data_IF_816221617737
#
_entry.id   IF_816221617737
#
_cell.length_a   1.000
_cell.length_b   1.000
_cell.length_c   1.000
_cell.angle_alpha   90.00
_cell.angle_beta   90.00
_cell.angle_gamma   90.00
#
_symmetry.space_group_name_H-M   'P 1'
#
loop_
_entity.id
_entity.type
_entity.pdbx_description
1 polymer ?
#
# COMPACT_ATOMS: atom_id res chain seq x y z
N UNK A 1 7.90 -45.07 -54.10
CA UNK A 1 8.09 -43.66 -53.30
C UNK A 1 6.92 -43.01 -52.90
N UNK A 2 6.49 -42.64 -52.05
CA UNK A 2 5.41 -41.82 -51.80
C UNK A 2 5.11 -41.75 -50.75
N UNK A 3 5.16 -40.96 -49.44
CA UNK A 3 4.94 -41.06 -47.90
C UNK A 3 3.18 -40.30 -47.61
N UNK A 4 2.59 -41.22 -47.13
CA UNK A 4 1.18 -40.43 -46.46
C UNK A 4 1.31 -39.55 -45.19
N UNK A 5 1.18 -38.49 -45.64
CA UNK A 5 1.83 -37.30 -44.42
C UNK A 5 0.77 -37.57 -43.59
N UNK A 6 1.67 -38.00 -42.28
CA UNK A 6 1.05 -38.41 -40.32
C UNK A 6 0.54 -36.51 -40.05
N UNK A 7 -0.45 -35.79 -39.87
CA UNK A 7 -0.85 -34.18 -39.76
C UNK A 7 -0.54 -34.69 -38.26
N UNK A 8 0.85 -34.18 -37.52
CA UNK A 8 1.03 -33.92 -36.06
C UNK A 8 0.74 -32.34 -36.27
N UNK A 9 -0.37 -32.26 -35.66
CA UNK A 9 -0.61 -30.96 -34.77
C UNK A 9 0.06 -30.40 -33.67
N UNK A 10 1.18 -29.96 -33.89
CA UNK A 10 1.42 -29.42 -32.97
C UNK A 10 0.96 -28.25 -32.14
N UNK A 11 -0.35 -28.44 -31.43
CA UNK A 11 -0.78 -27.23 -30.44
C UNK A 11 0.67 -26.30 -29.42
N UNK A 12 1.28 -25.69 -29.88
CA UNK A 12 2.05 -24.87 -29.41
C UNK A 12 1.30 -23.78 -28.23
N UNK A 13 1.15 -24.42 -27.04
CA UNK A 13 0.32 -23.19 -25.86
C UNK A 13 1.50 -22.55 -25.95
N UNK A 14 1.60 -21.55 -26.14
CA UNK A 14 2.39 -20.21 -25.30
C UNK A 14 1.85 -19.80 -24.23
N UNK A 15 1.76 -20.49 -22.99
CA UNK A 15 1.85 -19.94 -21.81
C UNK A 15 2.10 -18.88 -21.73
N UNK A 16 1.65 -17.98 -21.73
CA UNK A 16 1.36 -16.52 -21.43
C UNK A 16 1.40 -16.33 -20.21
N UNK A 17 2.25 -16.68 -19.29
CA UNK A 17 2.06 -16.18 -17.70
C UNK A 17 2.51 -14.42 -17.38
N UNK A 18 0.57 -13.87 -17.72
CA UNK A 18 1.08 -12.43 -17.40
C UNK A 18 0.70 -12.82 -15.88
N UNK A 19 2.08 -12.43 -15.29
CA UNK A 19 2.26 -12.29 -13.66
C UNK A 19 0.93 -11.31 -12.85
N UNK A 20 0.43 -12.07 -12.70
CA UNK A 20 -0.66 -11.06 -11.48
C UNK A 20 0.18 -10.38 -10.19
N UNK A 21 1.50 -9.78 -10.60
CA UNK A 21 2.00 -9.16 -9.20
C UNK A 21 1.32 -8.55 -8.67
N UNK A 22 1.06 -7.99 -7.06
CA UNK A 22 0.75 -7.06 -6.73
C UNK A 22 1.33 -6.04 -6.76
N UNK A 23 0.51 -5.03 -6.17
CA UNK A 23 0.88 -3.41 -6.00
C UNK A 23 2.16 -3.39 -5.09
N UNK A 24 1.68 -4.06 -3.69
CA UNK A 24 2.99 -4.71 -2.59
C UNK A 24 3.91 -5.12 -3.27
N UNK A 25 3.94 -6.24 -3.85
CA UNK A 25 4.92 -7.19 -4.89
C UNK A 25 6.12 -6.08 -5.90
N UNK A 26 5.68 -5.05 -6.59
CA UNK A 26 6.40 -3.99 -7.66
C UNK A 26 6.71 -3.45 -6.30
N UNK A 27 6.45 -3.09 -5.20
CA UNK A 27 6.51 -1.52 -4.39
C UNK A 27 7.37 -2.05 -2.97
N UNK A 28 8.22 -2.58 -2.74
CA UNK A 28 8.78 -2.69 -0.97
C UNK A 28 8.17 -1.95 -0.44
N UNK A 29 8.83 -0.22 -0.75
CA UNK A 29 7.98 0.78 -0.16
C UNK A 29 6.47 0.78 1.09
N UNK A 30 5.67 0.44 0.07
CA UNK A 30 4.33 0.59 0.54
C UNK A 30 4.13 -0.99 1.07
N UNK A 31 4.81 -1.71 0.83
CA UNK A 31 4.15 -3.41 1.67
C UNK A 31 4.99 -2.83 3.12
N UNK A 32 6.11 -1.90 3.41
CA UNK A 32 6.85 -2.02 4.71
C UNK A 32 6.25 -0.61 5.22
N UNK A 33 5.64 0.09 4.73
CA UNK A 33 4.24 0.93 5.22
C UNK A 33 3.25 0.27 5.62
N UNK A 34 2.70 -0.83 5.01
CA UNK A 34 1.45 -1.58 5.79
C UNK A 34 1.63 -2.17 6.58
N UNK A 35 2.85 -3.02 6.17
CA UNK A 35 3.22 -3.87 7.57
C UNK A 35 2.99 -3.32 8.79
N UNK A 36 3.81 -1.88 9.08
CA UNK A 36 3.31 -1.31 9.83
C UNK A 36 2.05 -0.91 10.73
N UNK A 37 1.52 0.00 9.76
CA UNK A 37 0.31 0.29 9.71
C UNK A 37 -0.94 -0.90 10.15
N UNK A 38 -0.56 -2.06 9.26
CA UNK A 38 -1.80 -3.26 9.76
C UNK A 38 -1.60 -3.44 11.14
N UNK A 39 -0.17 -3.60 11.64
CA UNK A 39 0.04 -4.42 12.98
C UNK A 39 -0.24 -2.62 14.13
N UNK A 40 -0.37 -1.72 13.86
CA UNK A 40 -0.98 -1.03 14.74
C UNK A 40 -2.73 -0.42 14.36
N UNK A 41 -3.17 -0.52 13.63
CA UNK A 41 -4.83 0.05 13.18
C UNK A 41 -5.32 -0.92 14.00
N UNK A 42 -5.08 -2.22 13.36
CA UNK A 42 -5.68 -3.25 13.77
C UNK A 42 -6.44 -3.67 15.47
N UNK A 43 -5.12 -3.53 16.24
CA UNK A 43 -6.07 -3.44 17.35
C UNK A 43 -6.10 -2.36 17.65
N UNK A 44 -5.74 -1.22 17.10
CA UNK A 44 -6.81 0.11 17.01
C UNK A 44 -8.32 0.14 17.22
N UNK A 45 -8.39 -0.47 16.37
CA UNK A 45 -10.13 -1.20 16.06
C UNK A 45 -11.09 -1.73 17.35
N UNK A 46 -9.93 -2.56 17.95
CA UNK A 46 -10.44 -2.92 19.29
C UNK A 46 -10.05 -2.13 20.42
N UNK A 47 -9.74 -0.70 20.37
CA UNK A 47 -9.19 0.05 21.31
C UNK A 47 -7.84 0.04 22.14
N UNK A 48 -6.98 -1.11 21.60
CA UNK A 48 -5.79 -1.50 21.84
C UNK A 48 -5.05 -0.16 21.33
N UNK A 49 -4.41 1.12 21.53
CA UNK A 49 -3.69 2.53 21.52
C UNK A 49 -1.90 2.17 21.76
N UNK A 50 -1.88 0.82 22.13
CA UNK A 50 -0.41 0.66 22.74
C UNK A 50 0.22 0.37 22.13
N UNK A 51 0.20 -0.17 20.49
CA UNK A 51 1.08 -0.72 19.25
C UNK A 51 1.47 0.90 18.65
N UNK A 52 0.19 2.03 18.69
CA UNK A 52 0.69 3.04 17.59
C UNK A 52 0.80 4.24 18.60
N UNK A 53 0.87 4.18 19.48
CA UNK A 53 1.61 5.09 20.96
C UNK A 53 3.30 4.66 21.41
N UNK A 54 3.61 3.68 20.63
CA UNK A 54 4.62 3.63 20.74
C UNK A 54 5.28 3.16 19.38
N UNK A 55 4.76 3.23 18.56
CA UNK A 55 5.68 3.08 16.86
C UNK A 55 5.06 4.27 16.23
N UNK A 56 4.54 5.10 16.56
CA UNK A 56 4.07 6.36 15.71
C UNK A 56 4.93 7.20 14.90
N UNK A 57 6.42 6.89 15.30
CA UNK A 57 7.63 7.62 14.96
C UNK A 57 7.96 6.61 13.55
N UNK A 58 8.05 5.07 13.87
CA UNK A 58 8.37 4.16 12.72
C UNK A 58 7.07 4.55 11.75
N UNK A 59 5.75 4.27 11.93
CA UNK A 59 4.79 5.47 10.98
C UNK A 59 5.35 6.36 9.92
N UNK A 60 5.72 7.17 10.72
CA UNK A 60 5.92 8.62 9.78
C UNK A 60 7.33 8.23 9.26
N UNK A 61 8.24 7.50 9.57
CA UNK A 61 9.37 6.65 8.99
C UNK A 61 9.19 6.68 7.74
N UNK A 62 8.47 5.40 7.28
CA UNK A 62 7.91 4.71 6.58
C UNK A 62 6.98 5.57 5.57
N UNK A 63 6.56 6.46 6.19
CA UNK A 63 5.58 6.89 5.25
C UNK A 63 6.23 8.37 4.10
N UNK A 64 7.47 8.84 4.98
CA UNK A 64 8.48 9.56 4.45
C UNK A 64 9.68 8.93 3.53
N UNK A 65 9.73 7.39 3.99
CA UNK A 65 10.65 6.40 2.66
C UNK A 65 9.70 6.09 1.89
N UNK A 66 8.39 6.10 1.98
CA UNK A 66 7.43 5.78 0.44
C UNK A 66 7.62 7.01 -0.64
N UNK A 67 7.31 7.43 0.16
CA UNK A 67 7.60 9.25 -0.45
C UNK A 67 8.70 9.60 -1.82
N UNK A 68 10.23 8.93 -1.04
CA UNK A 68 11.23 8.97 -1.30
C UNK A 68 11.60 7.85 -2.54
N UNK A 69 11.21 6.49 -2.06
CA UNK A 69 11.02 5.61 -2.82
C UNK A 69 11.44 5.66 -4.32
N UNK A 70 11.91 4.47 -4.60
CA UNK A 70 11.51 4.05 -6.53
C UNK A 70 10.21 3.75 -6.16
N UNK A 71 9.49 4.84 -6.80
CA UNK A 71 7.80 4.28 -7.26
C UNK A 71 8.11 3.97 -8.81
N UNK A 72 7.27 2.79 -9.11
CA UNK A 72 6.89 2.11 -10.26
C UNK A 72 6.66 2.84 -11.10
N UNK A 73 6.95 3.04 -12.66
CA UNK A 73 6.77 3.98 -13.52
C UNK A 73 5.31 3.77 -13.84
N UNK A 74 4.34 2.68 -13.96
CA UNK A 74 3.38 2.86 -14.25
C UNK A 74 2.12 3.29 -12.84
N UNK A 75 3.32 3.58 -11.66
CA UNK A 75 1.92 4.39 -10.32
C UNK A 75 2.51 5.62 -10.29
N UNK A 76 4.11 6.18 -10.79
CA UNK A 76 4.34 7.32 -10.37
C UNK A 76 3.60 8.60 -11.20
N UNK A 77 2.26 8.49 -11.29
CA UNK A 77 1.55 9.69 -11.62
C UNK A 77 1.71 11.03 -10.91
N UNK A 78 1.16 12.28 -11.67
CA UNK A 78 0.72 13.05 -10.72
C UNK A 78 -0.37 13.46 -9.17
N UNK A 79 -1.25 12.12 -9.44
CA UNK A 79 -2.00 12.01 -8.53
C UNK A 79 -2.11 11.39 -7.50
N UNK A 80 -0.65 9.96 -8.10
CA UNK A 80 -0.85 9.35 -6.48
C UNK A 80 0.53 9.80 -6.00
N UNK A 81 1.40 10.60 -6.52
CA UNK A 81 2.72 11.77 -5.73
C UNK A 81 1.79 12.22 -5.14
N UNK A 82 0.44 13.17 -5.25
CA UNK A 82 -0.32 13.53 -3.93
C UNK A 82 -1.18 13.48 -2.94
N UNK A 83 -1.24 12.12 -2.94
CA UNK A 83 -2.02 11.34 -2.43
C UNK A 83 -1.25 10.47 -1.55
N UNK A 84 -0.23 9.99 -2.01
CA UNK A 84 0.99 9.66 -1.41
C UNK A 84 1.98 10.78 -0.23
N UNK A 85 2.03 11.87 -0.47
CA UNK A 85 2.01 13.67 0.22
C UNK A 85 1.21 13.65 1.24
N UNK A 86 -0.16 13.47 1.31
CA UNK A 86 -1.10 13.71 1.99
C UNK A 86 -1.19 12.61 3.14
N UNK A 87 -0.40 11.42 2.90
CA UNK A 87 -0.63 10.24 3.61
C UNK A 87 0.94 10.39 4.50
N UNK A 88 1.89 10.77 4.23
CA UNK A 88 2.88 11.32 4.91
C UNK A 88 2.43 12.54 5.67
N UNK A 89 1.51 13.38 5.31
CA UNK A 89 1.44 14.45 6.38
C UNK A 89 0.64 13.83 7.39
N UNK A 90 -0.74 12.93 7.34
CA UNK A 90 -1.29 12.34 8.04
C UNK A 90 -0.53 11.55 9.07
N UNK A 91 0.70 10.67 8.17
CA UNK A 91 1.31 10.03 9.80
C UNK A 91 2.03 10.90 10.35
N UNK A 92 2.58 12.39 10.00
CA UNK A 92 3.29 13.04 10.96
C UNK A 92 2.06 13.75 11.68
N UNK A 93 0.83 14.43 11.22
CA UNK A 93 -0.10 14.60 12.28
C UNK A 93 0.06 13.33 13.29
N UNK A 94 -0.43 12.11 13.06
CA UNK A 94 -0.79 11.00 13.77
C UNK A 94 0.36 10.93 14.75
N UNK A 95 1.59 11.49 14.44
CA UNK A 95 2.85 10.89 15.26
C UNK A 95 2.79 12.55 16.34
N UNK A 96 2.25 13.47 15.88
CA UNK A 96 2.34 14.67 16.87
C UNK A 96 0.89 14.54 17.99
N UNK A 97 0.41 13.67 17.07
CA UNK A 97 -1.30 13.40 18.26
C UNK A 97 -0.61 12.76 19.45
N UNK A 98 0.12 11.18 18.97
CA UNK A 98 0.90 10.24 19.98
C UNK A 98 1.71 11.31 21.03
N UNK A 99 2.75 11.59 20.30
CA UNK A 99 3.74 12.53 21.23
C UNK A 99 3.02 13.63 22.16
N UNK A 100 2.25 14.54 21.80
CA UNK A 100 1.52 15.46 22.20
C UNK A 100 0.50 14.56 23.27
N UNK A 101 0.68 13.90 23.47
CA UNK A 101 -0.34 12.96 24.55
C UNK A 101 -1.99 13.14 24.01
N UNK A 102 -2.20 13.47 23.17
CA UNK A 102 -4.48 13.76 22.81
C UNK A 102 -4.87 12.78 23.39
N UNK A 103 -5.99 13.07 23.31
CA UNK A 103 -6.76 11.71 23.84
C UNK A 103 -6.82 10.53 22.85
N UNK A 104 -7.12 9.37 23.60
CA UNK A 104 -7.45 8.33 22.83
C UNK A 104 -8.77 8.40 20.93
N UNK A 105 -9.58 9.20 21.01
CA UNK A 105 -10.38 9.09 20.15
C UNK A 105 -9.82 10.29 18.87
N UNK A 106 -9.21 11.09 19.24
CA UNK A 106 -8.06 11.64 18.30
C UNK A 106 -6.89 11.18 17.96
N UNK A 107 -6.53 10.15 18.76
CA UNK A 107 -5.18 9.27 18.45
C UNK A 107 -5.83 7.98 16.67
N UNK A 108 -7.36 7.23 17.92
CA UNK A 108 -8.10 6.59 16.77
C UNK A 108 -8.46 7.03 15.51
N UNK A 109 -9.44 8.08 15.69
CA UNK A 109 -9.55 9.09 14.36
C UNK A 109 -8.36 9.40 13.55
N UNK A 110 -7.46 10.04 14.01
CA UNK A 110 -6.16 9.71 13.41
C UNK A 110 -5.59 8.64 12.10
N UNK A 111 -5.42 7.45 12.94
CA UNK A 111 -4.73 6.20 12.63
C UNK A 111 -6.11 5.67 11.02
N UNK A 112 -7.40 5.95 11.87
CA UNK A 112 -8.51 5.30 10.93
C UNK A 112 -7.95 6.40 9.80
N UNK A 113 -8.03 7.55 9.55
CA UNK A 113 -7.97 8.25 8.10
C UNK A 113 -6.44 7.87 7.63
N UNK A 114 -5.91 7.41 8.11
CA UNK A 114 -4.52 7.42 7.98
C UNK A 114 -4.65 6.28 7.10
N UNK A 115 -5.17 5.31 7.70
CA UNK A 115 -5.27 3.77 7.15
C UNK A 115 -6.31 3.86 5.45
N UNK A 116 -7.48 4.61 5.43
CA UNK A 116 -7.98 5.14 4.48
C UNK A 116 -7.56 5.85 3.44
N UNK A 117 -6.41 6.66 3.88
CA UNK A 117 -5.45 7.06 2.67
C UNK A 117 -4.77 5.98 2.12
N UNK A 118 -4.25 5.14 3.23
CA UNK A 118 -3.37 3.93 2.43
C UNK A 118 -4.26 3.24 1.52
N UNK A 119 -5.59 3.02 1.80
CA UNK A 119 -6.30 2.82 0.82
C UNK A 119 -6.76 2.87 -0.34
N UNK A 120 -6.71 4.48 -0.57
CA UNK A 120 -6.45 5.10 -1.85
C UNK A 120 -5.26 5.03 -2.50
N UNK A 121 -3.90 5.02 -1.83
CA UNK A 121 -3.06 4.43 -2.38
C UNK A 121 -3.16 3.36 -3.46
N UNK A 122 -3.05 2.52 -2.88
CA UNK A 122 -3.17 1.09 -3.12
C UNK A 122 -4.43 0.76 -4.12
N UNK A 123 -5.27 1.12 -4.02
CA UNK A 123 -6.84 1.66 -5.05
C UNK A 123 -6.18 1.68 -6.05
N UNK A 124 -5.28 3.17 -6.47
CA UNK A 124 -4.73 3.34 -7.61
C UNK A 124 -3.62 2.70 -8.07
N UNK A 125 -3.19 2.04 -7.69
CA UNK A 125 -2.51 0.47 -8.18
C UNK A 125 -3.40 -0.50 -8.52
N UNK A 126 -4.57 -0.94 -8.50
CA UNK A 126 -4.71 -1.96 -8.76
C UNK A 126 -6.50 -1.13 -9.92
N UNK A 127 -5.83 -0.45 -10.58
CA UNK A 127 -6.87 0.51 -11.35
C UNK A 127 -8.54 0.38 -10.83
N UNK A 128 -8.98 0.02 -9.94
CA UNK A 128 -9.67 0.54 -8.89
C UNK A 128 -10.11 1.95 -7.70
N UNK A 129 -10.63 2.93 -8.58
CA UNK A 129 -10.74 4.24 -8.59
C UNK A 129 -12.06 3.64 -7.21
N UNK A 130 -11.48 4.03 -5.86
CA UNK A 130 -12.97 3.40 -5.00
C UNK A 130 -13.78 5.03 -5.04
N UNK A 131 -14.88 5.26 -5.85
CA UNK A 131 -15.46 5.72 -5.46
C UNK A 131 -16.32 5.87 -4.55
N UNK A 132 -16.16 7.08 -3.36
CA UNK A 132 -16.81 7.21 -2.04
C UNK A 132 -18.01 8.08 -1.94
#
# INVERSE_FOLDING_TARGET
>A
MKIKVLSIIVFLVTLHTASAQTALDKWPAIKEFHTVMSQTFHPAEEGNLEPIKARSQEMLTKADALLQSDIPAEFRTKNMLATIEKLEVGAKELHILVTSKADDTAITKAITALHDQYHQVVGMCSGSEQKK
#
